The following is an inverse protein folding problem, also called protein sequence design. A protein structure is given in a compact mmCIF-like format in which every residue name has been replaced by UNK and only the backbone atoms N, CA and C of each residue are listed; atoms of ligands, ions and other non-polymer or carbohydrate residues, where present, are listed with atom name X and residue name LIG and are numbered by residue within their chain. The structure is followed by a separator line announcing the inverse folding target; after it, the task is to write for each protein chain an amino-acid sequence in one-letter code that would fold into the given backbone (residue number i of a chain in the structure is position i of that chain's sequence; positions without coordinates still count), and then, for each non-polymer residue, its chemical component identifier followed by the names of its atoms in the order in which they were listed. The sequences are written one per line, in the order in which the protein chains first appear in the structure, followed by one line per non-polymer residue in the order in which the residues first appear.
data_IF_693842017332
#
_entry.id   IF_693842017332
#
_cell.length_a   1.000
_cell.length_b   1.000
_cell.length_c   1.000
_cell.angle_alpha   90.00
_cell.angle_beta   90.00
_cell.angle_gamma   90.00
#
_symmetry.space_group_name_H-M   'P 1'
#
loop_
_entity.id
_entity.type
_entity.pdbx_description
1 polymer ?
#
# COMPACT_ATOMS: atom_id res chain seq x y z
N UNK A 1 18.10 -16.14 -7.09
CA UNK A 1 17.34 -14.84 -7.06
C UNK A 1 15.66 -14.54 -6.87
N UNK A 2 15.06 -16.37 -6.92
CA UNK A 2 13.36 -15.83 -7.23
C UNK A 2 12.51 -16.42 -5.76
N UNK A 3 13.30 -16.58 -5.08
CA UNK A 3 12.44 -17.33 -4.21
C UNK A 3 12.03 -15.98 -2.90
N UNK A 4 12.14 -14.86 -3.42
CA UNK A 4 11.64 -13.73 -2.25
C UNK A 4 10.45 -13.18 -3.31
N UNK A 5 10.23 -13.32 -4.38
CA UNK A 5 9.16 -12.65 -4.93
C UNK A 5 7.20 -13.04 -4.11
N UNK A 6 7.31 -14.63 -4.05
CA UNK A 6 6.43 -14.39 -4.16
C UNK A 6 5.36 -15.08 -2.35
N UNK A 7 4.78 -14.10 -1.56
CA UNK A 7 4.43 -14.69 -0.05
C UNK A 7 4.01 -16.16 -0.31
N UNK A 8 3.69 -16.65 1.15
CA UNK A 8 3.37 -17.83 1.24
C UNK A 8 2.40 -18.14 0.66
N UNK A 9 2.69 -19.17 -0.16
CA UNK A 9 1.48 -20.06 -1.46
C UNK A 9 1.14 -20.87 0.14
N UNK A 10 -0.13 -20.62 0.23
CA UNK A 10 -1.19 -21.54 0.97
C UNK A 10 -2.20 -22.46 -0.23
N UNK A 11 -1.71 -23.75 -0.95
CA UNK A 11 -3.01 -24.09 -1.68
C UNK A 11 -4.40 -24.53 -1.22
N UNK A 12 -5.20 -24.13 -1.73
CA UNK A 12 -6.43 -24.69 -0.94
C UNK A 12 -6.73 -26.17 -1.21
N UNK A 13 -7.16 -26.76 0.35
CA UNK A 13 -7.54 -28.49 0.34
C UNK A 13 -9.01 -28.18 -0.53
N UNK A 14 -9.13 -29.79 -0.93
CA UNK A 14 -10.46 -29.86 -1.96
C UNK A 14 -11.71 -29.61 -1.22
N UNK A 15 -11.27 -29.77 0.57
CA UNK A 15 -12.90 -29.26 1.32
C UNK A 15 -13.22 -27.43 1.18
N UNK A 16 -11.68 -26.51 1.07
CA UNK A 16 -11.82 -25.08 0.97
C UNK A 16 -12.45 -25.34 -0.60
N UNK A 17 -11.85 -25.45 -1.28
CA UNK A 17 -12.68 -25.42 -2.75
C UNK A 17 -14.40 -25.78 -2.66
N UNK A 18 -14.84 -26.32 -2.39
CA UNK A 18 -16.19 -27.38 -1.61
C UNK A 18 -16.88 -25.89 -1.48
N UNK A 19 -16.14 -25.72 -0.40
CA UNK A 19 -16.90 -24.19 0.64
C UNK A 19 -16.80 -22.90 -0.64
N UNK A 20 -15.53 -22.90 -0.85
CA UNK A 20 -15.71 -21.59 -2.17
C UNK A 20 -16.93 -21.55 -2.73
N UNK A 21 -17.54 -22.96 -3.34
CA UNK A 21 -18.78 -23.03 -3.93
C UNK A 21 -19.58 -23.17 -3.51
N UNK A 22 -20.10 -23.42 -2.11
CA UNK A 22 -21.26 -23.75 -1.35
C UNK A 22 -21.51 -22.26 -0.81
N UNK A 23 -20.40 -21.35 -0.20
CA UNK A 23 -20.34 -20.10 0.11
C UNK A 23 -20.16 -20.76 2.05
N UNK A 24 -19.40 -21.72 2.41
CA UNK A 24 -19.79 -22.29 3.50
C UNK A 24 -18.40 -21.16 4.34
N UNK A 25 -19.42 -20.21 5.15
CA UNK A 25 -18.56 -19.08 5.98
C UNK A 25 -17.64 -19.93 6.54
N UNK A 26 -17.45 -20.74 7.77
CA UNK A 26 -16.71 -21.20 8.57
C UNK A 26 -15.75 -21.75 7.92
N UNK A 27 -15.89 -22.50 6.80
CA UNK A 27 -14.49 -23.27 6.27
C UNK A 27 -13.65 -21.72 5.53
N UNK A 28 -14.26 -21.25 4.99
CA UNK A 28 -13.63 -20.06 4.70
C UNK A 28 -13.35 -19.28 5.80
N UNK A 29 -13.71 -18.98 7.01
CA UNK A 29 -12.59 -18.45 7.94
C UNK A 29 -11.68 -19.33 8.34
N UNK A 30 -11.65 -20.00 8.27
CA UNK A 30 -10.18 -20.96 8.70
C UNK A 30 -9.53 -20.91 7.98
N UNK A 31 -10.02 -20.72 6.24
CA UNK A 31 -8.62 -20.40 5.38
C UNK A 31 -8.11 -19.60 5.53
N UNK A 32 -8.92 -18.59 6.15
CA UNK A 32 -8.80 -17.03 6.12
C UNK A 32 -7.67 -16.96 7.40
N UNK A 33 -7.88 -17.99 8.38
CA UNK A 33 -6.52 -17.87 9.42
C UNK A 33 -5.73 -18.37 9.12
N UNK A 34 -5.57 -19.53 8.13
CA UNK A 34 -4.51 -20.30 7.97
C UNK A 34 -3.49 -19.35 7.16
N UNK A 35 -4.38 -18.33 5.62
CA UNK A 35 -3.42 -17.24 5.42
C UNK A 35 -2.58 -16.73 6.09
N UNK A 36 -3.57 -15.81 7.23
CA UNK A 36 -3.09 -14.92 7.80
C UNK A 36 -1.46 -15.98 8.81
N UNK A 37 -1.63 -17.18 9.41
CA UNK A 37 -0.60 -17.46 10.10
C UNK A 37 0.69 -17.87 9.21
N UNK A 38 0.40 -18.07 7.52
CA UNK A 38 1.10 -18.30 6.92
C UNK A 38 2.27 -16.50 6.68
N UNK A 39 1.38 -15.81 6.27
CA UNK A 39 1.49 -14.70 5.93
C UNK A 39 2.61 -14.06 7.29
N UNK A 40 1.80 -14.16 8.36
CA UNK A 40 3.00 -13.79 9.78
C UNK A 40 4.06 -14.77 10.16
N UNK A 41 3.82 -15.59 9.52
CA UNK A 41 5.05 -16.77 9.77
C UNK A 41 6.70 -16.04 8.33
N UNK A 42 5.93 -15.50 7.01
CA UNK A 42 6.66 -15.43 6.48
C UNK A 42 7.00 -14.04 6.32
N UNK A 43 6.19 -13.14 7.00
CA UNK A 43 6.62 -11.70 7.45
C UNK A 43 7.87 -11.66 8.51
N UNK A 44 7.80 -12.64 9.46
CA UNK A 44 8.90 -12.95 10.36
C UNK A 44 10.14 -12.80 9.89
N UNK A 45 10.08 -14.03 8.29
CA UNK A 45 11.25 -13.98 8.39
C UNK A 45 11.80 -13.18 7.20
N UNK A 46 11.41 -12.61 6.85
CA UNK A 46 11.69 -10.56 6.07
C UNK A 46 11.96 -9.90 6.65
N UNK A 47 11.13 -10.31 8.13
CA UNK A 47 11.69 -8.75 9.22
C UNK A 47 12.91 -9.20 9.27
N UNK A 48 13.43 -10.60 9.74
CA UNK A 48 15.02 -10.99 9.84
C UNK A 48 16.04 -10.31 8.94
N UNK A 49 15.63 -11.01 7.53
CA UNK A 49 16.21 -10.56 6.26
C UNK A 49 16.83 -9.01 6.24
N UNK A 50 15.48 -8.24 6.83
CA UNK A 50 15.47 -7.05 6.16
C UNK A 50 16.63 -6.25 7.49
N UNK A 51 16.50 -6.91 8.68
CA UNK A 51 17.41 -6.62 9.67
C UNK A 51 18.68 -6.64 9.45
N UNK A 52 19.07 -7.42 8.72
CA UNK A 52 20.46 -8.13 8.67
C UNK A 52 21.09 -7.30 7.38
N UNK A 53 19.93 -7.18 6.29
CA UNK A 53 20.48 -5.87 5.57
C UNK A 53 20.39 -4.25 5.64
N UNK A 54 20.12 -4.07 6.95
CA UNK A 54 20.15 -2.91 7.56
C UNK A 54 21.52 -2.84 8.12
N UNK A 55 21.20 -3.54 8.76
CA UNK A 55 22.98 -3.95 9.24
C UNK A 55 23.77 -3.88 8.90
N UNK A 56 24.15 -4.32 7.12
CA UNK A 56 24.68 -4.36 6.42
C UNK A 56 24.91 -2.86 5.55
N UNK A 57 24.06 -2.34 5.53
CA UNK A 57 23.94 -1.06 4.76
C UNK A 57 24.22 0.20 5.91
N UNK A 58 24.37 -0.20 6.95
CA UNK A 58 24.76 0.93 7.82
C UNK A 58 26.19 0.53 8.10
N UNK A 59 26.65 -0.46 7.71
CA UNK A 59 27.99 -0.85 8.09
C UNK A 59 28.72 -0.34 6.96
N UNK A 60 28.20 -0.02 5.73
CA UNK A 60 28.91 0.41 4.31
C UNK A 60 28.64 1.55 4.33
N UNK A 61 27.22 2.55 5.18
CA UNK A 61 27.60 3.76 5.13
C UNK A 61 28.41 3.94 6.51
N UNK A 62 28.70 3.69 7.33
CA UNK A 62 29.68 4.09 8.11
C UNK A 62 31.05 4.09 7.63
N UNK A 63 31.00 3.14 6.65
CA UNK A 63 32.57 3.39 6.03
C UNK A 63 32.16 4.19 4.94
N UNK A 64 31.29 4.57 3.84
CA UNK A 64 31.68 5.91 3.69
C UNK A 64 31.38 6.61 4.01
N UNK A 65 31.27 7.03 5.44
CA UNK A 65 30.70 7.93 5.78
C UNK A 65 32.43 8.69 6.27
N UNK A 66 32.85 7.63 6.72
CA UNK A 66 34.64 8.11 7.36
C UNK A 66 34.99 9.02 5.95
N UNK A 67 34.74 9.21 4.53
CA UNK A 67 35.39 9.48 3.65
C UNK A 67 34.48 10.92 3.25
N UNK A 68 33.51 10.92 3.65
CA UNK A 68 32.96 12.38 3.53
C UNK A 68 33.06 13.63 3.83
N UNK A 69 33.78 13.10 5.03
CA UNK A 69 33.98 14.52 5.90
C UNK A 69 34.91 15.46 5.15
N UNK A 70 35.49 15.15 4.29
CA UNK A 70 36.44 15.98 3.61
C UNK A 70 35.51 16.23 2.19
N UNK A 71 34.63 16.00 1.99
CA UNK A 71 33.76 16.52 0.38
C UNK A 71 31.97 17.66 0.82
N UNK A 72 31.99 17.75 2.02
CA UNK A 72 30.77 17.89 2.58
C UNK A 72 30.01 19.48 2.40
N UNK A 73 30.50 20.61 1.48
CA UNK A 73 30.06 21.97 0.98
C UNK A 73 29.36 21.86 -0.40
N UNK A 74 29.69 20.75 -1.19
CA UNK A 74 28.99 20.83 -3.10
C UNK A 74 27.48 19.99 -2.72
N UNK A 75 27.48 18.95 -1.83
CA UNK A 75 26.08 18.41 -2.16
C UNK A 75 24.96 19.35 -1.67
N UNK A 76 25.01 19.83 -0.95
CA UNK A 76 23.95 20.83 -0.23
C UNK A 76 23.03 22.08 -1.06
N UNK A 77 23.72 21.95 -2.07
CA UNK A 77 23.75 23.36 -2.91
C UNK A 77 23.00 22.96 -3.83
N UNK A 78 23.41 21.81 -4.60
CA UNK A 78 22.73 21.10 -5.51
C UNK A 78 21.17 20.67 -5.30
N UNK A 79 20.58 20.49 -4.38
CA UNK A 79 19.36 19.72 -3.71
C UNK A 79 18.52 20.97 -3.39
N UNK A 80 18.79 22.18 -3.27
CA UNK A 80 18.15 23.47 -3.24
C UNK A 80 17.57 24.08 -4.69
N UNK A 81 18.02 23.75 -5.73
CA UNK A 81 17.43 24.57 -7.07
C UNK A 81 17.33 22.89 -7.61
N UNK A 82 16.03 22.49 -8.17
CA UNK A 82 14.95 21.96 -8.82
C UNK A 82 13.73 20.98 -7.95
N UNK A 83 13.72 21.45 -7.02
CA UNK A 83 12.26 20.47 -6.69
C UNK A 83 10.62 21.56 -7.28
N UNK A 84 10.64 20.75 -8.09
CA UNK A 84 9.25 21.04 -8.43
C UNK A 84 8.24 20.28 -7.31
N UNK A 85 8.09 21.41 -6.83
CA UNK A 85 6.66 20.62 -5.63
C UNK A 85 5.65 20.57 -6.07
N UNK A 86 5.48 18.76 -6.36
CA UNK A 86 4.09 18.77 -6.90
C UNK A 86 3.91 17.41 -5.79
N UNK A 87 4.58 16.39 -5.02
CA UNK A 87 4.83 15.23 -3.93
C UNK A 87 5.28 15.57 -2.81
N UNK A 88 4.99 15.23 -1.63
CA UNK A 88 5.37 15.61 -0.16
C UNK A 88 6.88 14.56 -0.25
N UNK A 89 8.06 15.02 0.15
CA UNK A 89 8.93 13.57 0.53
C UNK A 89 8.68 12.85 0.91
N UNK A 90 7.75 11.89 0.74
CA UNK A 90 7.12 10.81 1.79
C UNK A 90 7.62 9.77 0.82
N UNK A 91 8.53 8.64 1.93
CA UNK A 91 9.12 7.37 1.20
C UNK A 91 8.12 6.47 0.65
N UNK A 92 6.92 6.38 1.21
CA UNK A 92 5.85 5.58 0.83
C UNK A 92 5.34 6.44 -0.54
N UNK A 93 5.60 7.32 -1.15
CA UNK A 93 5.12 7.99 -1.78
C UNK A 93 5.65 7.73 -2.71
N UNK A 94 7.19 7.90 -2.96
CA UNK A 94 7.67 7.16 -3.84
C UNK A 94 7.91 5.87 -4.17
N UNK A 95 7.82 5.37 -3.33
CA UNK A 95 7.74 3.96 -3.45
C UNK A 95 6.88 3.50 -4.24
N UNK A 96 5.52 4.09 -4.25
CA UNK A 96 4.21 4.23 -4.91
C UNK A 96 4.37 4.65 -6.43
N UNK A 97 5.07 5.78 -6.39
CA UNK A 97 5.59 6.57 -7.52
C UNK A 97 5.71 5.38 -8.63
N UNK A 98 7.00 5.09 -8.46
CA UNK A 98 7.94 3.55 -9.03
C UNK A 98 7.21 2.92 -9.69
N UNK A 99 5.83 2.38 -9.11
CA UNK A 99 5.00 1.17 -9.43
C UNK A 99 3.44 2.10 -11.11
N UNK A 100 3.64 3.62 -10.97
CA UNK A 100 3.03 3.94 -12.04
C UNK A 100 3.15 3.15 -13.54
N UNK A 101 1.49 2.82 -13.75
CA UNK A 101 1.74 1.78 -14.86
C UNK A 101 1.89 0.01 -15.25
N UNK A 102 2.05 0.06 -13.44
CA UNK A 102 2.20 -1.38 -13.47
C UNK A 102 0.22 -1.98 -13.63
N UNK A 103 0.17 -2.78 -14.38
CA UNK A 103 -0.87 -3.30 -14.70
C UNK A 103 -1.09 -4.86 -14.22
N UNK A 104 -2.66 -4.85 -14.20
CA UNK A 104 -3.22 -6.39 -13.46
C UNK A 104 -2.22 -6.62 -12.11
N UNK A 105 -1.52 -5.90 -11.52
CA UNK A 105 -0.91 -5.95 -10.34
C UNK A 105 -0.68 -6.98 -10.07
N UNK A 106 -0.30 -7.86 -10.78
CA UNK A 106 0.32 -9.59 -10.04
C UNK A 106 1.32 -9.35 -9.22
N UNK A 107 2.21 -8.56 -8.98
CA UNK A 107 3.31 -8.06 -7.79
C UNK A 107 3.19 -7.86 -6.81
N UNK A 108 1.71 -7.08 -6.36
CA UNK A 108 1.21 -7.19 -4.95
C UNK A 108 0.20 -8.02 -4.90
N UNK A 109 -0.66 -8.89 -5.88
CA UNK A 109 -1.65 -9.92 -5.15
C UNK A 109 -0.71 -10.91 -5.03
N UNK A 110 -0.17 -11.24 -5.54
CA UNK A 110 0.85 -12.87 -5.42
C UNK A 110 2.07 -12.24 -3.88
N UNK A 111 2.69 -11.19 -3.89
CA UNK A 111 2.94 -10.71 -2.44
C UNK A 111 2.39 -10.95 -1.39
N UNK A 112 1.00 -10.54 -1.38
CA UNK A 112 0.04 -10.18 -0.73
C UNK A 112 -0.27 -12.36 -0.31
N UNK A 113 0.22 -12.64 -1.18
CA UNK A 113 -0.25 -14.77 -1.26
C UNK A 113 -1.12 -14.98 -2.33
N UNK A 114 -2.26 -14.05 -2.94
CA UNK A 114 -3.04 -14.73 -3.99
C UNK A 114 -2.68 -15.59 -4.95
N UNK A 115 -3.42 -16.74 -5.65
CA UNK A 115 -2.63 -18.10 -6.60
C UNK A 115 -3.07 -16.93 -7.99
N UNK A 116 -4.07 -16.21 -7.78
CA UNK A 116 -4.48 -15.71 -8.87
C UNK A 116 -5.20 -14.14 -8.87
N UNK A 117 -5.75 -13.86 -10.20
CA UNK A 117 -5.89 -12.33 -9.81
C UNK A 117 -7.22 -12.36 -8.78
N UNK A 118 -6.60 -10.68 -8.19
CA UNK A 118 -7.87 -10.50 -7.19
C UNK A 118 -7.79 -8.95 -7.16
N UNK A 119 -9.36 -8.34 -6.87
CA UNK A 119 -8.75 -6.72 -6.22
C UNK A 119 -7.59 -6.31 -5.67
N UNK A 120 -6.58 -5.85 -5.75
CA UNK A 120 -5.68 -5.46 -5.37
C UNK A 120 -5.02 -4.23 -5.27
N UNK A 121 -6.17 -3.15 -5.24
CA UNK A 121 -5.75 -1.52 -4.76
C UNK A 121 -5.74 -1.69 -3.10
N UNK A 122 -5.89 -2.64 -2.33
CA UNK A 122 -5.35 -2.85 -0.61
C UNK A 122 -4.37 -3.50 -0.52
N UNK A 123 -3.82 -4.58 -1.63
CA UNK A 123 -3.16 -5.23 -1.78
C UNK A 123 -1.55 -4.14 -2.15
N UNK A 124 -2.05 -3.17 -2.68
CA UNK A 124 -0.78 -2.33 -3.72
C UNK A 124 -0.29 -1.06 -1.93
N UNK A 125 -1.57 -0.84 -1.32
CA UNK A 125 -1.17 -0.17 -0.20
C UNK A 125 -0.59 -1.29 0.82
N UNK A 126 -0.82 -2.09 0.96
CA UNK A 126 0.17 -2.58 2.11
C UNK A 126 1.39 -2.95 1.84
N UNK A 127 1.45 -3.49 0.28
CA UNK A 127 2.86 -3.94 -0.42
C UNK A 127 3.77 -2.45 -0.29
N UNK A 128 2.83 -1.33 -0.79
CA UNK A 128 4.34 0.23 -0.39
C UNK A 128 4.77 0.32 1.07
N UNK A 129 3.43 -0.18 1.97
CA UNK A 129 3.61 0.19 3.21
C UNK A 129 4.83 -1.07 4.22
N UNK A 130 4.54 -2.15 3.60
CA UNK A 130 5.41 -3.05 3.75
C UNK A 130 7.35 -2.77 3.10
N UNK A 131 6.99 -2.33 2.18
CA UNK A 131 8.52 -1.70 1.57
C UNK A 131 9.17 -0.73 2.28
N UNK A 132 8.27 0.27 2.95
CA UNK A 132 9.01 0.78 3.68
C UNK A 132 8.83 0.89 5.41
N UNK A 133 8.35 -0.88 5.66
CA UNK A 133 8.91 -1.24 7.17
C UNK A 133 7.54 -0.43 7.74
N UNK A 134 6.30 0.18 7.67
CA UNK A 134 5.53 0.78 8.04
C UNK A 134 4.48 -0.03 8.61
N UNK A 135 4.44 -1.74 7.84
CA UNK A 135 3.79 -2.39 8.60
C UNK A 135 4.29 -3.00 10.04
N UNK A 136 5.52 -3.36 9.54
CA UNK A 136 6.80 -4.14 10.90
C UNK A 136 6.35 -2.84 12.13
N UNK A 137 6.53 -1.46 11.94
CA UNK A 137 6.20 -0.57 12.95
C UNK A 137 4.71 0.02 13.64
N UNK A 138 3.82 -0.92 12.84
CA UNK A 138 2.12 -1.31 13.32
C UNK A 138 1.60 0.35 13.12
N UNK A 139 2.12 1.22 11.70
CA UNK A 139 1.61 2.28 11.65
C UNK A 139 0.47 2.12 10.17
N UNK A 140 0.69 0.93 9.59
CA UNK A 140 -0.49 0.36 8.44
C UNK A 140 -0.46 -1.13 8.32
N UNK A 141 -1.54 -1.51 8.08
CA UNK A 141 -2.58 -2.64 8.40
C UNK A 141 -1.46 -3.38 7.28
N UNK A 142 -1.50 -4.97 7.31
CA UNK A 142 -1.27 -5.97 6.19
C UNK A 142 -2.42 -6.41 6.02
N UNK A 143 -3.17 -5.73 4.95
CA UNK A 143 -4.76 -6.01 4.64
C UNK A 143 -4.86 -5.75 2.92
N UNK A 144 -5.66 -7.25 2.50
CA UNK A 144 -6.13 -7.20 1.15
C UNK A 144 -7.43 -6.53 1.05
N UNK A 145 -8.31 -6.28 2.05
CA UNK A 145 -9.45 -5.76 2.24
C UNK A 145 -9.79 -4.41 2.80
N UNK A 146 -10.28 -3.56 1.91
CA UNK A 146 -10.27 -2.29 1.90
C UNK A 146 -11.19 -2.08 3.67
N UNK A 147 -12.36 -2.71 3.84
CA UNK A 147 -13.15 -2.27 5.16
C UNK A 147 -12.13 -2.85 5.93
N UNK A 148 -11.57 -3.84 6.57
CA UNK A 148 -10.25 -4.11 7.31
C UNK A 148 -9.57 -2.83 7.50
N UNK A 149 -9.06 -2.24 6.24
CA UNK A 149 -8.13 -1.40 6.77
C UNK A 149 -8.66 0.00 7.40
N UNK A 150 -9.90 0.54 6.69
CA UNK A 150 -10.55 1.66 7.48
C UNK A 150 -10.53 1.12 9.39
N UNK A 151 -11.42 0.05 9.17
CA UNK A 151 -10.98 -0.31 10.77
C UNK A 151 -10.52 -0.40 11.87
N UNK A 152 -9.12 -0.77 10.42
CA UNK A 152 -7.81 -1.00 11.94
C UNK A 152 -7.31 0.72 12.01
N UNK A 153 -7.53 1.75 11.26
CA UNK A 153 -7.33 3.36 11.42
C UNK A 153 -7.91 3.58 12.57
N UNK A 154 -9.76 3.33 12.38
CA UNK A 154 -11.00 3.51 13.43
C UNK A 154 -10.26 3.10 14.84
N UNK A 155 -9.87 2.03 14.97
CA UNK A 155 -9.69 1.03 16.02
C UNK A 155 -7.84 1.59 16.76
N UNK A 156 -7.55 3.02 16.22
CA UNK A 156 -6.33 3.35 16.78
C UNK A 156 -6.34 4.98 16.93
N UNK A 157 -7.94 5.69 16.44
CA UNK A 157 -8.08 7.06 16.84
C UNK A 157 -7.03 7.70 15.41
N UNK A 158 -6.58 6.86 14.48
CA UNK A 158 -5.77 7.51 13.41
C UNK A 158 -6.61 7.93 11.98
N UNK A 159 -8.21 7.23 12.22
CA UNK A 159 -9.12 8.07 11.37
C UNK A 159 -9.89 9.18 11.27
N UNK A 160 -9.99 9.42 9.79
CA UNK A 160 -10.99 10.64 9.66
C UNK A 160 -11.89 10.39 8.54
N UNK A 161 -13.27 10.67 8.88
CA UNK A 161 -14.22 10.97 7.82
C UNK A 161 -14.50 12.01 7.04
N UNK A 162 -14.50 11.86 6.07
CA UNK A 162 -15.13 12.84 4.75
C UNK A 162 -15.75 14.33 5.99
N UNK A 163 -15.17 15.26 5.97
CA UNK A 163 -16.03 16.34 5.88
C UNK A 163 -15.44 16.98 7.54
N UNK A 164 -15.28 16.23 8.54
CA UNK A 164 -14.96 16.19 9.76
C UNK A 164 -14.07 17.61 10.15
N UNK A 165 -13.51 17.76 8.93
CA UNK A 165 -12.97 18.98 9.00
C UNK A 165 -10.99 18.67 8.70
N UNK A 166 -10.51 17.81 8.38
CA UNK A 166 -8.67 17.08 8.77
C UNK A 166 -8.48 18.02 7.20
N UNK A 167 -7.47 17.87 7.33
CA UNK A 167 -6.42 18.44 6.10
C UNK A 167 -5.74 17.16 5.77
N UNK A 168 -6.25 16.33 4.37
CA UNK A 168 -5.03 15.62 4.29
C UNK A 168 -3.62 16.09 3.88
N UNK A 169 -2.67 15.14 3.93
CA UNK A 169 -1.73 15.46 3.81
C UNK A 169 -0.77 14.00 2.65
N UNK A 170 0.29 14.28 1.99
CA UNK A 170 0.97 13.76 1.89
C UNK A 170 1.57 12.10 2.14
N UNK A 171 1.02 10.79 1.87
CA UNK A 171 1.73 9.92 2.59
C UNK A 171 0.19 9.46 3.64
N UNK A 172 -1.02 10.52 3.66
CA UNK A 172 -2.24 9.64 4.26
C UNK A 172 -2.41 8.59 3.13
N UNK A 173 -3.39 7.63 3.95
CA UNK A 173 -4.29 6.65 2.97
C UNK A 173 -5.19 7.20 2.95
N UNK A 174 -6.16 7.18 1.70
CA UNK A 174 -7.85 7.81 1.24
C UNK A 174 -8.54 6.45 0.69
N UNK A 175 -9.50 6.82 1.66
CA UNK A 175 -10.41 5.79 1.05
C UNK A 175 -12.10 6.11 0.27
N UNK A 176 -12.41 5.46 -0.49
CA UNK A 176 -13.45 5.81 -1.69
C UNK A 176 -14.58 4.71 -1.48
N UNK A 177 -15.74 5.79 -1.55
CA UNK A 177 -17.14 4.89 -1.26
C UNK A 177 -17.79 5.41 -3.11
N UNK A 178 -17.68 5.07 -4.07
CA UNK A 178 -17.89 5.39 -5.38
C UNK A 178 -19.70 5.41 -5.58
N UNK A 179 -20.27 4.79 -4.85
CA UNK A 179 -21.65 3.97 -4.96
C UNK A 179 -22.14 4.82 -3.84
N UNK A 180 -21.90 5.41 -3.19
CA UNK A 180 -22.77 6.16 -2.02
C UNK A 180 -23.86 5.38 -1.23
N UNK A 181 -22.94 3.93 -0.90
CA UNK A 181 -23.85 3.28 -0.17
C UNK A 181 -23.32 3.25 1.10
N UNK A 182 -22.46 4.25 1.71
CA UNK A 182 -21.95 3.75 2.95
C UNK A 182 -21.07 2.63 3.07
N UNK A 183 -20.59 2.20 1.92
CA UNK A 183 -19.64 0.72 2.23
C UNK A 183 -18.49 1.16 1.58
N UNK A 184 -17.30 1.30 1.68
CA UNK A 184 -15.90 1.41 1.43
C UNK A 184 -15.70 0.44 0.01
N UNK A 185 -15.35 1.05 -0.96
CA UNK A 185 -15.12 0.42 -2.32
C UNK A 185 -13.78 0.53 -2.19
N UNK A 186 -12.81 1.58 -2.31
CA UNK A 186 -11.62 1.79 -3.08
C UNK A 186 -10.41 2.57 -2.08
N UNK A 187 -9.10 2.44 -2.37
CA UNK A 187 -8.44 2.93 -1.60
C UNK A 187 -6.65 2.90 -2.15
N UNK A 188 -6.32 4.40 -1.59
CA UNK A 188 -4.81 4.73 -2.42
C UNK A 188 -4.38 5.53 -1.36
N UNK A 189 -3.62 5.66 -1.98
CA UNK A 189 -2.15 6.66 -1.39
C UNK A 189 -2.21 7.97 -1.63
N UNK A 190 -1.98 8.89 -0.88
CA UNK A 190 -2.28 10.63 -1.02
C UNK A 190 -1.11 11.53 -1.32
N UNK A 191 -0.56 11.26 -2.76
CA UNK A 191 0.57 11.61 -2.93
C UNK A 191 1.00 13.20 -2.75
N UNK A 192 0.02 14.48 -2.75
CA UNK A 192 0.08 15.60 -2.69
C UNK A 192 -1.59 16.19 -2.61
N UNK A 193 -1.35 17.25 -2.04
CA UNK A 193 -2.69 17.90 -2.36
C UNK A 193 -1.85 19.70 -2.20
N UNK A 194 -3.03 20.19 -3.30
CA UNK A 194 -2.76 21.21 -4.55
C UNK A 194 -4.16 21.98 -5.08
N UNK A 195 -3.99 23.16 -4.09
CA UNK A 195 -5.34 24.05 -5.08
C UNK A 195 -6.62 23.51 -4.95
N UNK A 196 -6.53 23.22 -3.54
CA UNK A 196 -8.34 22.09 -2.82
C UNK A 196 -8.38 20.97 -3.93
N UNK A 197 -7.33 20.43 -4.43
CA UNK A 197 -7.55 18.77 -4.44
C UNK A 197 -6.56 17.63 -3.94
N UNK A 198 -6.88 16.63 -3.34
CA UNK A 198 -5.91 15.70 -3.07
C UNK A 198 -5.38 14.65 -4.50
N UNK A 199 -4.09 15.04 -4.51
CA UNK A 199 -3.54 13.68 -5.78
C UNK A 199 -3.25 12.84 -5.05
N UNK A 200 -3.44 11.26 -6.26
CA UNK A 200 -3.27 10.11 -5.27
C UNK A 200 -2.17 9.47 -6.22
N UNK A 201 -1.77 7.90 -6.15
CA UNK A 201 -1.75 7.37 -6.81
C UNK A 201 -2.16 5.38 -5.77
N UNK A 202 -3.04 5.23 -6.35
CA UNK A 202 -4.02 3.71 -6.53
C UNK A 202 -3.44 3.11 -7.42
N UNK A 203 -3.75 1.57 -6.64
CA UNK A 203 -3.95 0.15 -7.70
C UNK A 203 -4.64 -0.04 -7.77
N UNK A 204 -5.09 -0.89 -8.33
CA UNK A 204 -6.48 -1.67 -9.34
C UNK A 204 -7.17 -0.69 -9.85
N UNK A 205 -7.11 0.84 -10.28
CA UNK A 205 -7.62 2.42 -10.83
C UNK A 205 -8.06 1.57 -12.08
N UNK A 206 -9.01 1.92 -12.32
CA UNK A 206 -9.90 2.02 -13.37
C UNK A 206 -8.93 2.30 -15.15
N UNK A 207 -9.39 1.48 -16.17
CA UNK A 207 -8.04 2.02 -17.11
C UNK A 207 -9.43 1.96 -18.43
N UNK A 208 -9.12 3.15 -19.11
CA UNK A 208 -10.12 3.56 -19.74
C UNK A 208 -9.35 2.91 -21.33
N UNK A 209 -9.55 1.66 -21.07
CA UNK A 209 -9.57 0.60 -23.02
C UNK A 209 -11.11 -0.06 -22.91
N UNK A 210 -10.67 -0.07 -24.27
CA UNK A 210 -12.32 -0.53 -24.70
C UNK A 210 -12.80 -2.09 -24.60
N UNK A 211 -11.78 -2.88 -23.94
CA UNK A 211 -11.66 -4.02 -23.74
C UNK A 211 -12.27 -4.37 -22.18
N UNK A 212 -13.14 -4.37 -21.46
CA UNK A 212 -13.91 -4.30 -20.22
C UNK A 212 -13.99 -5.81 -19.62
N UNK A 213 -13.96 -6.73 -20.87
CA UNK A 213 -13.68 -8.21 -20.62
C UNK A 213 -12.41 -8.49 -20.01
N UNK A 214 -11.27 -8.02 -20.34
CA UNK A 214 -10.02 -7.83 -19.64
C UNK A 214 -9.72 -7.07 -18.63
N UNK A 215 -10.84 -6.19 -17.93
CA UNK A 215 -10.12 -5.19 -17.04
C UNK A 215 -8.98 -6.38 -15.85
N UNK A 216 -7.90 -5.44 -15.43
CA UNK A 216 -7.18 -6.25 -14.52
C UNK A 216 -6.71 -5.13 -13.91
N UNK A 217 -6.91 -3.77 -14.24
CA UNK A 217 -6.98 -2.50 -13.16
C UNK A 217 -5.50 -1.99 -13.47
N UNK A 218 -5.29 -1.08 -13.25
CA UNK A 218 -3.82 -0.08 -13.77
C UNK A 218 -3.33 0.57 -12.12
N UNK A 219 -2.30 0.95 -12.08
CA UNK A 219 -1.86 1.49 -11.31
C UNK A 219 -1.79 3.05 -12.01
N UNK A 220 -1.95 4.11 -11.18
CA UNK A 220 -1.94 5.61 -12.16
C UNK A 220 -1.80 6.31 -10.83
N UNK A 221 -1.81 7.47 -11.41
CA UNK A 221 -2.14 9.22 -10.66
C UNK A 221 -3.70 9.57 -11.49
N UNK A 222 -4.22 9.95 -9.86
CA UNK A 222 -5.86 10.17 -9.62
C UNK A 222 -5.68 11.46 -9.11
N UNK A 223 -6.77 12.47 -9.28
CA UNK A 223 -6.97 13.53 -8.89
C UNK A 223 -8.69 13.98 -9.22
N UNK A 224 -8.76 14.15 -7.22
CA UNK A 224 -9.94 14.74 -6.80
C UNK A 224 -10.09 15.92 -5.83
N UNK A 225 -11.24 16.81 -6.25
CA UNK A 225 -11.64 17.76 -5.10
C UNK A 225 -12.05 16.93 -3.54
N UNK A 226 -11.20 18.46 -2.65
CA UNK A 226 -10.81 17.64 -1.28
C UNK A 226 -12.21 17.45 -0.69
N UNK A 227 -13.19 17.94 -1.10
CA UNK A 227 -14.71 17.77 -0.93
C UNK A 227 -15.62 17.08 -1.40
N UNK A 228 -14.84 15.82 -2.51
CA UNK A 228 -15.49 14.90 -2.99
C UNK A 228 -16.47 14.44 -1.79
N UNK A 229 -17.77 13.55 -2.83
CA UNK A 229 -18.30 12.92 -1.81
C UNK A 229 -17.93 11.32 -2.38
N UNK A 230 -17.36 11.14 -3.11
CA UNK A 230 -16.59 10.13 -3.41
C UNK A 230 -15.34 9.54 -2.24
N UNK A 231 -15.38 10.49 -1.87
CA UNK A 231 -14.39 10.52 -0.69
C UNK A 231 -14.62 9.83 0.73
N UNK A 232 -14.55 8.57 1.21
CA UNK A 232 -14.96 8.20 2.59
C UNK A 232 -14.27 8.32 3.52
N UNK A 233 -12.98 8.65 4.01
CA UNK A 233 -12.29 9.38 4.47
C UNK A 233 -10.86 8.66 4.43
N UNK A 234 -9.90 9.18 5.69
CA UNK A 234 -8.67 9.11 5.17
C UNK A 234 -7.91 8.50 6.87
N UNK A 235 -7.03 7.68 6.43
CA UNK A 235 -6.11 6.92 7.63
C UNK A 235 -4.46 7.73 7.45
N UNK A 236 -4.40 8.05 8.45
CA UNK A 236 -3.09 8.69 8.92
C UNK A 236 -1.90 7.37 9.43
N UNK A 237 -0.95 7.59 8.30
CA UNK A 237 -0.09 7.11 8.81
C UNK A 237 1.66 7.51 9.54
N UNK A 238 1.48 8.44 9.87
CA UNK A 238 1.67 9.51 10.69
C UNK A 238 0.95 10.27 11.36
N UNK A 239 1.21 9.81 12.78
CA UNK A 239 0.19 10.87 13.88
C UNK A 239 0.80 12.05 14.54
#
# INVERSE_FOLDING_TARGET
MDEFIHGPQVQLTPEELQALESGDDEVMRRYAERRIRAARKAQRKRKQHRIRRRSLTIIILCLMGMNLILGGRYVTNLLKAGGTVLDGDVPMVETARTQLGNYGGKKFWQWYGFDSHVDWCACFISWCADQNGLIDDGKVPMSCYVPQQVNWFRDRDRYHEQGDGYKPKAGDIIFFDWEHDGSVDHVGLVASVFRGKVYTIEGNSGFTGKDEKKWKGICKRNGYPIKSKDIFGYGLVEK
#
